data_IF_831071917269
#
_entry.id   IF_831071917269
#
_cell.length_a   1.000
_cell.length_b   1.000
_cell.length_c   1.000
_cell.angle_alpha   90.00
_cell.angle_beta   90.00
_cell.angle_gamma   90.00
#
_symmetry.space_group_name_H-M   'P 1'
#
loop_
_entity.id
_entity.type
_entity.pdbx_description
1 polymer ?
#
# COMPACT_ATOMS: atom_id res chain seq x y z
N UNK A 1 -8.48 -22.56 -26.44
CA UNK A 1 -9.14 -21.32 -26.17
C UNK A 1 -8.44 -19.99 -26.65
N UNK A 2 -9.36 -19.26 -27.76
CA UNK A 2 -8.51 -18.21 -28.20
C UNK A 2 -8.28 -16.64 -27.34
N UNK A 3 -7.44 -16.19 -27.49
CA UNK A 3 -7.02 -15.03 -26.79
C UNK A 3 -7.68 -13.73 -27.12
N UNK A 4 -8.35 -13.29 -26.22
CA UNK A 4 -9.04 -12.09 -26.46
C UNK A 4 -8.32 -11.10 -27.10
N UNK A 5 -8.58 -9.88 -27.97
CA UNK A 5 -7.61 -8.95 -27.80
C UNK A 5 -7.59 -7.52 -26.97
N UNK A 6 -6.90 -7.17 -26.46
CA UNK A 6 -6.96 -5.87 -25.32
C UNK A 6 -7.94 -5.29 -25.41
N UNK A 7 -8.02 -4.78 -27.20
CA UNK A 7 -9.39 -3.48 -27.59
C UNK A 7 -10.71 -4.14 -27.19
N UNK A 8 -11.11 -5.30 -26.32
CA UNK A 8 -12.37 -5.80 -25.57
C UNK A 8 -12.60 -5.70 -24.69
N UNK A 9 -11.10 -5.16 -23.70
CA UNK A 9 -11.67 -5.11 -21.94
C UNK A 9 -11.94 -3.09 -22.13
N UNK A 10 -13.63 -3.46 -21.66
CA UNK A 10 -14.08 -2.21 -21.98
C UNK A 10 -13.75 -1.86 -20.06
N UNK A 11 -12.80 -1.03 -20.19
CA UNK A 11 -12.05 -0.21 -18.73
C UNK A 11 -13.27 0.50 -18.64
N UNK A 12 -13.73 0.62 -16.45
CA UNK A 12 -15.02 1.42 -16.40
C UNK A 12 -13.75 3.23 -17.24
N UNK A 13 -14.79 3.92 -17.07
CA UNK A 13 -13.99 5.54 -17.03
C UNK A 13 -13.95 5.60 -15.57
N UNK A 14 -12.57 6.20 -15.48
CA UNK A 14 -11.54 6.89 -14.28
C UNK A 14 -12.03 8.17 -14.52
N UNK A 15 -12.63 8.69 -14.19
CA UNK A 15 -12.57 10.35 -14.23
C UNK A 15 -11.13 10.65 -14.22
N UNK A 16 -10.73 12.14 -14.57
CA UNK A 16 -9.82 12.36 -13.87
C UNK A 16 -9.45 13.50 -12.41
N UNK A 17 -8.74 13.80 -12.00
CA UNK A 17 -8.43 14.95 -11.11
C UNK A 17 -8.94 16.08 -11.20
N UNK A 18 -9.54 16.56 -10.82
CA UNK A 18 -10.24 17.77 -10.54
C UNK A 18 -9.11 18.55 -10.64
N UNK A 19 -9.81 20.31 -11.40
CA UNK A 19 -8.22 21.15 -11.77
C UNK A 19 -8.15 22.03 -10.48
N UNK A 20 -9.12 21.87 -9.97
CA UNK A 20 -9.61 22.50 -8.36
C UNK A 20 -9.85 21.61 -7.53
N UNK A 21 -8.82 20.93 -6.66
CA UNK A 21 -8.87 20.70 -5.09
C UNK A 21 -9.61 21.06 -4.55
N UNK A 22 -10.50 20.74 -3.68
CA UNK A 22 -11.62 21.11 -2.72
C UNK A 22 -10.65 21.57 -1.31
N UNK A 23 -10.53 22.66 -1.12
CA UNK A 23 -9.70 23.33 0.13
C UNK A 23 -9.85 22.68 1.27
N UNK A 24 -11.28 21.96 1.98
CA UNK A 24 -11.75 21.23 3.11
C UNK A 24 -10.87 19.62 2.65
N UNK A 25 -10.30 18.93 1.66
CA UNK A 25 -10.09 18.09 1.36
C UNK A 25 -8.38 17.97 0.94
N UNK A 26 -7.71 19.49 1.44
CA UNK A 26 -6.10 19.27 1.40
C UNK A 26 -5.54 18.74 2.44
N UNK A 27 -5.84 18.17 4.15
CA UNK A 27 -5.74 17.61 4.57
C UNK A 27 -6.26 16.10 4.36
N UNK A 28 -6.66 16.03 4.01
CA UNK A 28 -7.51 14.28 3.42
C UNK A 28 -5.93 13.36 2.92
N UNK A 29 -5.37 12.31 2.92
CA UNK A 29 -5.24 11.55 1.94
C UNK A 29 -5.46 11.64 1.19
N UNK A 30 -4.47 12.13 -0.18
CA UNK A 30 -5.22 11.69 -1.62
C UNK A 30 -5.24 10.67 -2.21
N UNK A 31 -6.30 9.55 -2.65
CA UNK A 31 -6.18 8.81 -3.41
C UNK A 31 -5.34 8.46 -4.61
N UNK A 32 -5.07 6.86 -4.44
CA UNK A 32 -3.99 6.90 -5.60
C UNK A 32 -4.58 7.08 -6.95
N UNK A 33 -4.34 7.35 -7.54
CA UNK A 33 -4.32 7.70 -8.98
C UNK A 33 -3.73 6.48 -9.88
N UNK A 34 -4.42 6.25 -11.05
CA UNK A 34 -4.29 5.08 -11.95
C UNK A 34 -3.08 4.57 -12.48
N UNK A 35 -2.07 6.08 -12.51
CA UNK A 35 -0.94 5.79 -13.05
C UNK A 35 0.13 5.50 -11.75
N UNK A 36 -0.25 5.65 -10.43
CA UNK A 36 0.34 5.30 -9.63
C UNK A 36 0.24 3.79 -9.54
N UNK A 37 -1.05 2.82 -9.35
CA UNK A 37 -1.53 1.60 -9.59
C UNK A 37 -0.55 0.73 -10.29
N UNK A 38 -0.88 1.68 -11.55
CA UNK A 38 0.18 1.07 -12.89
C UNK A 38 1.51 0.74 -12.10
N UNK A 39 2.05 1.86 -11.68
CA UNK A 39 3.50 1.43 -11.46
C UNK A 39 3.43 0.74 -10.06
N UNK A 40 2.76 0.97 -9.04
CA UNK A 40 3.10 -0.44 -8.08
C UNK A 40 2.59 -1.46 -8.73
N UNK A 41 1.61 -1.85 -9.72
CA UNK A 41 1.71 -3.03 -10.30
C UNK A 41 2.74 -3.88 -10.89
N UNK A 42 3.53 -2.56 -11.89
CA UNK A 42 4.25 -2.73 -13.15
C UNK A 42 5.94 -2.86 -11.66
N UNK A 43 6.12 -2.73 -10.64
CA UNK A 43 7.72 -2.25 -10.01
C UNK A 43 8.35 -3.47 -10.13
N UNK A 44 9.53 -3.83 -10.45
CA UNK A 44 9.90 -5.08 -9.96
C UNK A 44 10.48 -5.19 -8.91
N UNK A 45 11.15 -3.74 -7.66
CA UNK A 45 10.90 -4.40 -6.43
C UNK A 45 10.21 -4.98 -5.72
N UNK A 46 8.99 -4.59 -6.18
CA UNK A 46 7.81 -4.87 -5.47
C UNK A 46 7.36 -6.34 -5.56
N UNK A 47 7.67 -6.94 -6.69
CA UNK A 47 7.75 -8.27 -7.08
C UNK A 47 8.60 -8.84 -6.63
N UNK A 48 10.24 -8.42 -6.48
CA UNK A 48 11.16 -9.18 -5.97
C UNK A 48 10.88 -9.39 -4.24
N UNK A 49 10.35 -8.24 -3.48
CA UNK A 49 10.13 -8.49 -2.13
C UNK A 49 9.23 -9.38 -1.80
N UNK A 50 7.67 -9.55 -2.59
CA UNK A 50 7.01 -10.34 -2.67
C UNK A 50 7.73 -12.06 -2.61
N UNK A 51 8.17 -11.87 -3.84
CA UNK A 51 8.82 -13.90 -4.19
C UNK A 51 9.84 -14.18 -3.25
N UNK A 52 10.48 -12.74 -2.91
CA UNK A 52 11.69 -13.48 -1.27
C UNK A 52 11.02 -13.68 0.35
N UNK A 53 9.55 -13.15 0.20
CA UNK A 53 8.93 -13.43 1.41
C UNK A 53 7.52 -14.04 0.80
N UNK A 54 7.66 -15.40 0.99
CA UNK A 54 6.03 -16.03 0.37
C UNK A 54 5.52 -16.13 1.61
N UNK A 55 5.59 -15.67 2.73
CA UNK A 55 4.35 -15.76 3.53
C UNK A 55 3.56 -14.05 3.74
N UNK A 56 4.22 -13.42 3.11
CA UNK A 56 3.91 -11.39 2.76
C UNK A 56 2.54 -11.71 2.06
N UNK A 57 2.46 -12.58 0.79
CA UNK A 57 1.52 -12.40 0.08
C UNK A 57 -0.08 -12.69 0.76
N UNK A 58 -0.13 -13.82 1.68
CA UNK A 58 -1.14 -14.67 2.49
C UNK A 58 -1.26 -13.32 3.99
N UNK A 59 0.01 -12.81 4.39
CA UNK A 59 -0.75 -11.86 5.57
C UNK A 59 -1.35 -10.56 5.23
N UNK A 60 -1.02 -10.46 3.37
CA UNK A 60 -2.02 -9.48 2.58
C UNK A 60 -3.46 -9.79 2.37
N UNK A 61 -3.71 -10.68 2.08
CA UNK A 61 -4.94 -11.45 1.75
C UNK A 61 -6.01 -11.03 2.97
N UNK A 62 -4.92 -11.78 4.68
CA UNK A 62 -5.86 -11.68 5.39
C UNK A 62 -6.34 -10.33 5.77
N UNK A 63 -5.07 -9.56 5.68
CA UNK A 63 -5.30 -7.63 6.22
C UNK A 63 -6.38 -7.72 4.90
N UNK A 64 -6.83 -7.67 3.57
CA UNK A 64 -7.53 -7.33 2.75
C UNK A 64 -9.29 -7.31 3.38
N UNK A 65 -9.42 -9.17 4.19
CA UNK A 65 -10.33 -9.76 4.53
C UNK A 65 -11.14 -9.03 5.61
N UNK A 66 -10.11 -7.99 6.20
CA UNK A 66 -10.73 -7.19 7.19
C UNK A 66 -11.41 -5.87 7.21
N UNK A 67 -12.48 -5.80 7.81
CA UNK A 67 -12.97 -4.25 7.78
C UNK A 67 -12.66 -3.28 7.39
N UNK A 68 -12.41 -1.86 7.47
CA UNK A 68 -11.84 -0.68 7.80
C UNK A 68 -10.91 -0.33 8.58
N UNK A 69 -11.68 -0.85 9.69
CA UNK A 69 -11.03 -0.20 11.20
C UNK A 69 -10.02 -1.14 11.67
N UNK A 70 -10.38 -2.67 11.43
CA UNK A 70 -9.40 -3.30 12.25
C UNK A 70 -8.33 -4.08 10.91
N UNK A 71 -8.46 -3.45 9.47
CA UNK A 71 -7.38 -3.27 8.49
C UNK A 71 -6.59 -2.43 9.12
N UNK A 72 -6.84 -1.35 9.21
CA UNK A 72 -6.05 -0.34 9.86
C UNK A 72 -5.34 -0.52 10.83
N UNK A 73 -6.33 -0.82 12.23
CA UNK A 73 -5.20 -1.18 12.90
C UNK A 73 -4.57 -2.23 13.03
N UNK A 74 -4.47 -3.29 12.30
CA UNK A 74 -3.68 -4.45 11.81
C UNK A 74 -2.75 -4.13 11.23
N UNK A 75 -2.49 -2.94 10.36
CA UNK A 75 -1.50 -2.26 9.42
C UNK A 75 -0.71 -1.66 10.26
N UNK A 76 -1.08 -0.76 11.17
CA UNK A 76 -0.93 0.34 11.93
C UNK A 76 0.52 -1.06 13.37
N UNK A 77 -0.38 -1.50 13.79
CA UNK A 77 0.75 -2.36 14.27
C UNK A 77 1.92 -3.54 13.54
N UNK A 78 1.86 -3.93 12.62
CA UNK A 78 2.79 -4.53 11.73
C UNK A 78 3.79 -3.61 11.31
N UNK A 79 3.13 -2.21 11.26
CA UNK A 79 4.25 -1.38 10.77
C UNK A 79 4.60 -0.33 12.02
N UNK A 80 4.21 -0.66 12.94
CA UNK A 80 4.77 -0.09 14.16
C UNK A 80 4.71 1.94 14.14
N UNK A 81 3.45 2.33 13.92
CA UNK A 81 3.60 2.95 13.36
C UNK A 81 2.06 3.93 14.69
N UNK A 82 1.34 2.51 15.38
CA UNK A 82 -0.08 3.11 16.04
C UNK A 82 0.30 4.04 17.28
N UNK A 83 -0.08 5.40 17.24
CA UNK A 83 0.17 6.56 18.45
C UNK A 83 -0.86 5.60 19.32
N UNK A 84 -0.19 5.61 20.67
CA UNK A 84 -1.08 5.06 21.18
C UNK A 84 -1.76 3.41 21.14
N UNK A 85 -0.10 2.66 22.19
CA UNK A 85 -1.18 1.84 22.94
C UNK A 85 -0.16 0.80 23.63
N UNK A 86 1.45 1.05 24.06
CA UNK A 86 2.32 0.50 24.85
C UNK A 86 2.46 -0.34 25.80
N UNK A 87 0.61 -1.36 25.59
CA UNK A 87 0.17 -2.31 26.39
C UNK A 87 -0.75 -3.33 26.27
N UNK A 88 -1.10 -2.97 25.19
CA UNK A 88 -1.98 -4.43 24.72
C UNK A 88 -1.78 -5.25 22.81
N UNK A 89 -0.67 -5.00 22.19
CA UNK A 89 0.02 -5.31 20.92
C UNK A 89 1.18 -6.55 21.72
N UNK A 90 0.21 -7.78 22.13
CA UNK A 90 0.95 -9.11 21.97
C UNK A 90 0.28 -9.37 20.41
N UNK A 91 0.71 -9.01 19.52
CA UNK A 91 0.93 -9.58 18.02
C UNK A 91 2.37 -10.43 18.28
N UNK A 92 2.15 -11.73 17.92
CA UNK A 92 2.64 -13.17 17.60
C UNK A 92 3.47 -12.69 16.35
N UNK A 93 3.52 -11.37 15.86
CA UNK A 93 3.99 -11.07 14.71
C UNK A 93 5.94 -11.31 14.28
N UNK A 94 6.26 -12.70 13.58
CA UNK A 94 7.19 -12.80 13.29
C UNK A 94 8.15 -11.45 13.09
N UNK A 95 9.42 -11.45 13.58
CA UNK A 95 10.03 -10.40 13.47
C UNK A 95 10.68 -10.08 11.79
N UNK A 96 11.15 -11.21 11.08
CA UNK A 96 10.74 -11.50 9.41
C UNK A 96 9.69 -10.87 9.03
N UNK A 97 8.45 -11.07 9.26
CA UNK A 97 7.10 -10.98 8.38
C UNK A 97 7.01 -9.38 8.72
N UNK A 98 7.58 -8.58 9.91
CA UNK A 98 7.22 -6.76 10.30
C UNK A 98 8.49 -6.27 9.42
N UNK A 99 9.54 -6.75 9.10
CA UNK A 99 10.56 -6.14 7.89
C UNK A 99 10.28 -6.64 7.05
N UNK A 100 9.42 -8.20 6.37
CA UNK A 100 9.15 -7.97 5.03
C UNK A 100 8.12 -7.03 4.57
N UNK A 101 7.25 -6.78 5.81
CA UNK A 101 6.10 -5.62 5.65
C UNK A 101 6.41 -3.95 5.46
N UNK A 102 7.60 -3.94 5.91
CA UNK A 102 8.57 -2.57 6.22
C UNK A 102 9.02 -2.46 4.84
N UNK A 103 9.71 -3.20 4.09
CA UNK A 103 10.16 -3.07 3.13
C UNK A 103 9.04 -3.01 1.80
N UNK A 104 8.22 -3.74 2.10
CA UNK A 104 7.28 -3.85 1.17
C UNK A 104 6.62 -2.08 1.08
N UNK A 105 6.35 -1.50 2.45
CA UNK A 105 5.64 -0.44 2.27
C UNK A 105 6.73 0.98 1.66
N UNK A 106 8.22 0.98 1.70
CA UNK A 106 9.13 1.30 1.87
C UNK A 106 9.04 1.13 -0.13
N UNK A 107 8.80 0.27 -0.63
CA UNK A 107 9.20 0.05 -2.28
C UNK A 107 7.41 0.91 -2.51
N UNK A 108 6.80 0.46 -2.21
CA UNK A 108 5.28 1.30 -2.75
C UNK A 108 5.49 2.66 -2.28
N UNK A 109 6.17 3.38 -1.43
CA UNK A 109 5.81 4.29 -0.91
C UNK A 109 7.24 5.15 -2.71
N UNK A 110 8.33 4.63 -2.41
CA UNK A 110 9.25 4.75 -4.05
C UNK A 110 8.35 4.70 -5.19
N UNK A 111 7.55 3.89 -5.08
CA UNK A 111 6.79 3.48 -6.97
C UNK A 111 5.51 4.47 -6.42
N UNK A 112 5.25 4.84 -5.59
CA UNK A 112 3.96 6.16 -5.72
C UNK A 112 4.32 7.44 -5.33
N UNK A 113 5.49 7.76 -5.06
CA UNK A 113 5.93 8.72 -4.75
C UNK A 113 6.07 10.09 -6.01
N UNK A 114 5.95 11.08 -5.90
CA UNK A 114 6.31 12.34 -6.66
C UNK A 114 7.27 12.56 -6.28
N UNK A 115 7.95 13.24 -7.88
CA UNK A 115 9.04 13.43 -7.73
C UNK A 115 9.76 14.90 -7.44
N UNK A 116 8.20 15.74 -6.51
CA UNK A 116 9.01 16.71 -6.03
C UNK A 116 8.56 16.74 -4.17
N UNK A 117 8.39 15.45 -3.52
CA UNK A 117 8.54 15.22 -2.33
C UNK A 117 9.62 15.01 -1.69
N UNK A 118 10.21 14.94 -0.67
CA UNK A 118 11.52 14.68 0.33
C UNK A 118 11.24 14.34 1.36
N UNK A 119 10.27 13.75 1.94
CA UNK A 119 10.42 12.80 3.29
C UNK A 119 9.81 11.32 2.44
N UNK A 120 11.13 10.26 2.56
CA UNK A 120 10.60 8.84 2.29
C UNK A 120 9.71 8.21 4.36
N UNK A 121 9.33 7.47 4.02
CA UNK A 121 8.77 6.65 5.06
C UNK A 121 10.13 6.63 6.16
N UNK A 122 10.00 7.62 7.08
CA UNK A 122 10.63 7.60 8.69
C UNK A 122 10.02 6.68 9.36
N UNK A 123 10.94 5.63 10.09
CA UNK A 123 10.29 4.58 10.91
C UNK A 123 10.51 5.52 12.38
N UNK A 124 11.18 5.98 12.96
CA UNK A 124 12.18 6.23 14.05
C UNK A 124 13.18 5.73 14.42
N UNK A 125 13.64 5.08 14.34
CA UNK A 125 14.26 3.80 14.74
C UNK A 125 15.85 4.38 15.46
#
# INVERSE_FOLDING_TARGET
PSLRPLTSLRWPYIPEPPSYPDPLTRDQPAPLQLSQYEKIATSPDIRQILAANPRLPALLKNIDSLDGYERERTLENMLGVGRDRKGDSKSSDDPDDVKAMRALAEAVEKAVRREDYVPGLDWGD
#
